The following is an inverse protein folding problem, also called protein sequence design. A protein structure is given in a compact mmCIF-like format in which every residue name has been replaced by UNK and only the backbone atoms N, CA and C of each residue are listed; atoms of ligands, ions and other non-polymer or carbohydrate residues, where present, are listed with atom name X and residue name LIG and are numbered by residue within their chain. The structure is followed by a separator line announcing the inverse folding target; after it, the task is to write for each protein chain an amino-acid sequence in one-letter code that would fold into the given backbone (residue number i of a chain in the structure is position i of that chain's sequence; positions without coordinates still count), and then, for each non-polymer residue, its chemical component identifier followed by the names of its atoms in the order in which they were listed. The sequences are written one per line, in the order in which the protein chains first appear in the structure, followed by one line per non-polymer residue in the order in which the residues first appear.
data_IF_380343706794
#
_entry.id   IF_380343706794
#
_cell.length_a   1.000
_cell.length_b   1.000
_cell.length_c   1.000
_cell.angle_alpha   90.00
_cell.angle_beta   90.00
_cell.angle_gamma   90.00
#
_symmetry.space_group_name_H-M   'P 1'
#
loop_
_entity.id
_entity.type
_entity.pdbx_description
1 polymer ?
#
# COMPACT_ATOMS: atom_id res chain seq x y z
N UNK A 1 10.41 14.53 -7.37
CA UNK A 1 9.33 14.94 -8.71
C UNK A 1 8.48 15.61 -7.27
N UNK A 2 7.74 17.03 -7.85
CA UNK A 2 6.67 17.47 -6.67
C UNK A 2 5.17 16.49 -7.30
N UNK A 3 4.43 16.08 -6.45
CA UNK A 3 3.53 15.60 -6.65
C UNK A 3 2.24 16.55 -7.23
N UNK A 4 1.45 16.43 -8.50
CA UNK A 4 0.46 16.90 -8.86
C UNK A 4 -1.02 16.95 -8.06
N UNK A 5 -1.80 17.95 -8.31
CA UNK A 5 -2.84 17.66 -7.61
C UNK A 5 -3.59 17.08 -8.11
N UNK A 6 -3.09 16.11 -8.97
CA UNK A 6 -4.41 15.11 -9.18
C UNK A 6 -3.76 13.73 -8.79
N UNK A 7 -2.12 14.02 -8.07
CA UNK A 7 -1.67 12.85 -7.31
C UNK A 7 -2.33 12.32 -5.88
N UNK A 8 -2.20 13.43 -5.71
CA UNK A 8 -2.71 13.82 -4.33
C UNK A 8 -4.41 13.31 -4.42
N UNK A 9 -5.14 13.89 -5.29
CA UNK A 9 -6.16 13.41 -5.18
C UNK A 9 -6.35 12.14 -5.41
N UNK A 10 -5.88 11.50 -6.22
CA UNK A 10 -5.66 9.72 -6.41
C UNK A 10 -5.36 9.18 -5.29
N UNK A 11 -4.03 9.81 -4.32
CA UNK A 11 -3.16 9.13 -2.81
C UNK A 11 -5.28 9.35 -1.84
N UNK A 12 -5.81 10.32 -1.73
CA UNK A 12 -6.52 10.43 -0.97
C UNK A 12 -8.00 9.64 -1.33
N UNK A 13 -8.14 9.06 -2.43
CA UNK A 13 -8.89 8.18 -2.70
C UNK A 13 -8.43 6.64 -1.74
N UNK A 14 -7.13 6.56 -2.31
CA UNK A 14 -6.59 5.11 -1.64
C UNK A 14 -6.75 5.03 -0.08
N UNK A 15 -6.25 6.65 0.42
CA UNK A 15 -6.76 7.04 2.13
C UNK A 15 -7.51 6.43 2.69
N UNK A 16 -8.88 6.95 2.02
CA UNK A 16 -10.09 6.96 1.85
C UNK A 16 -10.33 5.25 1.71
N UNK A 17 -10.46 4.97 1.24
CA UNK A 17 -10.61 3.52 0.97
C UNK A 17 -10.04 2.24 2.01
N UNK A 18 -8.74 2.76 2.33
CA UNK A 18 -8.20 1.89 3.63
C UNK A 18 -8.46 2.37 4.85
N UNK A 19 -8.85 3.51 5.39
CA UNK A 19 -9.47 3.97 6.74
C UNK A 19 -10.38 2.88 7.23
N UNK A 20 -11.53 2.57 6.96
CA UNK A 20 -12.92 1.97 7.39
C UNK A 20 -11.80 1.10 8.20
N UNK A 21 -10.61 0.66 7.74
CA UNK A 21 -10.56 -1.06 8.10
C UNK A 21 -9.34 -0.85 8.91
N UNK A 22 -9.05 0.26 9.87
CA UNK A 22 -7.87 1.03 10.81
C UNK A 22 -9.08 0.57 11.90
N UNK A 23 -8.40 0.48 12.95
CA UNK A 23 -9.56 0.37 13.93
C UNK A 23 -8.59 0.89 14.81
N UNK A 24 -9.39 1.56 15.65
CA UNK A 24 -9.27 3.30 16.56
C UNK A 24 -8.33 2.70 17.81
N UNK A 25 -7.62 3.31 17.54
CA UNK A 25 -6.30 3.07 19.10
C UNK A 25 -4.95 2.01 18.42
N UNK A 26 -4.96 1.82 17.22
CA UNK A 26 -4.35 0.17 16.34
C UNK A 26 -2.77 0.67 16.33
N UNK A 27 -2.08 0.35 16.40
CA UNK A 27 -0.62 -0.04 15.80
C UNK A 27 -0.35 0.12 14.86
N UNK A 28 -0.01 1.04 13.49
CA UNK A 28 -0.01 0.78 12.13
C UNK A 28 1.32 1.31 11.79
N UNK A 29 2.04 -0.30 10.69
CA UNK A 29 2.74 -0.11 9.73
C UNK A 29 2.53 0.59 8.79
N UNK A 30 3.18 1.49 7.74
CA UNK A 30 3.03 2.01 6.53
C UNK A 30 3.90 1.88 5.41
N UNK A 31 4.00 0.85 4.91
CA UNK A 31 4.64 0.18 4.28
C UNK A 31 5.25 0.75 2.68
N UNK A 32 6.17 1.75 2.07
CA UNK A 32 6.09 2.45 0.91
C UNK A 32 5.28 3.79 1.48
N UNK A 33 5.80 4.38 2.93
CA UNK A 33 4.92 5.35 3.16
C UNK A 33 5.11 6.96 2.61
N UNK A 34 6.28 6.71 1.82
CA UNK A 34 6.83 8.03 0.61
C UNK A 34 7.24 9.28 1.52
N UNK A 35 7.77 9.89 0.93
CA UNK A 35 8.40 11.15 1.95
C UNK A 35 7.63 11.39 2.89
N UNK A 36 6.29 12.08 3.44
CA UNK A 36 5.48 12.58 4.03
C UNK A 36 4.74 11.86 4.97
N UNK A 37 4.65 10.54 4.72
CA UNK A 37 3.77 9.37 5.07
C UNK A 37 2.56 10.05 5.48
N UNK A 38 2.07 10.45 4.75
CA UNK A 38 0.63 11.07 4.55
C UNK A 38 -0.70 10.12 4.85
N UNK A 39 -0.28 8.84 4.65
CA UNK A 39 -1.60 8.34 4.73
C UNK A 39 -1.61 8.39 6.07
N UNK A 40 -0.93 7.93 7.33
CA UNK A 40 -0.58 7.76 8.97
C UNK A 40 -1.36 9.15 9.54
N UNK A 41 -0.74 10.47 9.09
CA UNK A 41 -1.83 11.42 9.46
C UNK A 41 -3.32 11.81 8.38
N UNK A 42 -3.43 10.95 7.83
CA UNK A 42 -4.80 11.12 7.32
C UNK A 42 -5.96 10.06 8.67
N UNK A 43 -5.08 9.10 8.70
CA UNK A 43 -5.51 8.26 9.69
C UNK A 43 -5.58 8.25 10.87
N UNK A 44 -5.24 9.82 11.34
CA UNK A 44 -4.36 10.09 12.81
C UNK A 44 -5.21 10.16 14.18
N UNK A 45 -6.83 9.55 13.69
CA UNK A 45 -8.16 10.06 14.73
C UNK A 45 -7.77 8.23 15.18
N UNK A 46 -7.50 7.61 14.18
CA UNK A 46 -7.64 5.95 14.41
C UNK A 46 -6.13 5.12 15.28
N UNK A 47 -5.26 5.70 14.79
CA UNK A 47 -3.92 5.79 14.88
C UNK A 47 -3.22 5.88 16.44
N UNK A 48 -2.92 5.12 17.13
CA UNK A 48 -2.57 5.12 18.84
C UNK A 48 -1.06 5.11 18.16
N UNK A 49 -0.54 4.33 17.58
CA UNK A 49 1.45 4.63 17.69
C UNK A 49 1.34 4.01 15.57
N UNK A 50 1.91 4.65 14.93
CA UNK A 50 2.07 4.86 13.47
C UNK A 50 3.96 4.77 13.08
N UNK A 51 3.99 3.84 12.41
CA UNK A 51 5.06 3.80 11.82
C UNK A 51 5.27 3.96 10.14
N UNK A 52 6.14 4.78 9.66
CA UNK A 52 6.45 4.97 8.09
C UNK A 52 7.39 4.56 7.80
N UNK A 53 7.46 3.62 7.09
CA UNK A 53 8.91 2.71 6.30
C UNK A 53 8.93 2.44 4.95
N UNK A 54 9.90 3.65 4.83
CA UNK A 54 10.70 4.01 3.14
C UNK A 54 11.65 3.69 2.97
N UNK A 55 12.08 3.94 1.88
CA UNK A 55 13.71 3.92 1.22
C UNK A 55 14.31 5.43 1.13
N UNK A 56 13.29 5.90 1.64
CA UNK A 56 13.95 7.63 0.94
C UNK A 56 13.55 8.20 1.85
N UNK A 57 12.83 7.78 3.14
CA UNK A 57 12.52 9.07 4.46
C UNK A 57 14.02 8.73 5.02
N UNK A 58 14.63 9.92 6.32
CA UNK A 58 15.28 9.61 7.27
C UNK A 58 14.92 8.79 8.46
N UNK A 59 15.29 8.24 9.27
CA UNK A 59 14.98 7.66 10.66
C UNK A 59 14.54 8.90 11.55
N UNK A 60 13.52 8.68 12.23
CA UNK A 60 13.86 9.78 13.33
C UNK A 60 12.07 9.80 13.32
N UNK A 61 11.82 10.95 14.47
CA UNK A 61 10.27 11.58 14.21
C UNK A 61 9.62 12.48 13.36
N UNK A 62 8.74 12.15 12.75
CA UNK A 62 8.24 13.43 11.65
C UNK A 62 6.72 13.74 12.54
N UNK A 63 6.66 15.03 13.36
CA UNK A 63 5.35 15.15 14.60
C UNK A 63 5.19 14.04 14.78
N UNK A 64 4.31 13.49 15.14
CA UNK A 64 4.20 11.84 16.33
C UNK A 64 4.31 10.44 15.41
N UNK A 65 4.58 10.79 14.29
CA UNK A 65 5.10 9.40 13.65
C UNK A 65 6.32 8.98 13.42
N UNK A 66 6.73 7.78 13.89
CA UNK A 66 8.50 7.49 13.40
C UNK A 66 8.34 6.99 12.36
N UNK A 67 9.31 7.21 11.79
CA UNK A 67 10.16 7.15 10.08
C UNK A 67 11.34 6.26 10.51
N UNK A 68 10.86 4.78 9.62
CA UNK A 68 12.07 4.05 9.29
C UNK A 68 12.47 3.95 8.08
N UNK A 69 14.14 4.55 7.78
CA UNK A 69 14.62 4.09 6.73
C UNK A 69 14.68 2.73 6.29
N UNK A 70 13.62 1.69 5.49
CA UNK A 70 14.35 0.88 5.07
C UNK A 70 13.85 0.49 3.70
N UNK A 71 14.53 -1.00 3.06
CA UNK A 71 14.07 -1.31 1.98
C UNK A 71 13.67 -2.45 2.28
N UNK A 72 12.18 -2.36 1.26
CA UNK A 72 11.28 -3.59 1.26
C UNK A 72 11.49 -4.86 0.75
N UNK A 73 12.73 -4.78 0.21
CA UNK A 73 13.74 -5.98 -0.10
C UNK A 73 14.52 -6.98 0.98
N UNK A 74 14.24 -6.03 2.32
CA UNK A 74 15.08 -7.10 3.22
C UNK A 74 14.18 -7.15 4.13
N UNK A 75 14.42 -7.97 5.44
CA UNK A 75 13.37 -8.47 6.06
C UNK A 75 13.53 -6.91 7.20
N UNK A 76 12.05 -6.86 7.46
CA UNK A 76 11.60 -5.72 8.39
C UNK A 76 12.45 -5.91 9.88
N UNK A 77 12.91 -4.43 9.88
CA UNK A 77 13.43 -4.36 11.39
C UNK A 77 12.78 -4.23 12.86
N UNK A 78 11.61 -4.61 12.03
CA UNK A 78 10.56 -5.06 13.79
C UNK A 78 10.23 -6.39 13.91
N UNK A 79 9.70 -6.31 15.43
CA UNK A 79 9.60 -7.78 15.87
C UNK A 79 8.11 -8.16 15.26
N UNK A 80 8.57 -10.19 15.24
CA UNK A 80 7.16 -10.21 15.28
C UNK A 80 5.52 -10.22 15.69
N UNK A 81 4.43 -10.01 14.74
CA UNK A 81 3.41 -9.68 15.52
C UNK A 81 3.31 -7.99 16.11
N UNK A 82 4.55 -7.15 16.06
CA UNK A 82 4.64 -5.64 16.57
C UNK A 82 3.17 -4.83 15.83
N UNK A 83 2.37 -4.89 14.95
CA UNK A 83 1.29 -4.10 14.97
C UNK A 83 0.15 -5.05 14.39
N UNK A 84 -0.64 -3.93 14.50
CA UNK A 84 -2.16 -4.22 14.35
C UNK A 84 -2.67 -4.16 12.98
N UNK A 85 -2.05 -3.52 12.16
CA UNK A 85 -2.32 -3.22 10.89
C UNK A 85 -1.20 -2.87 9.73
N UNK A 86 -1.12 -4.18 9.12
CA UNK A 86 0.23 -3.42 7.87
C UNK A 86 -0.68 -2.67 7.53
N UNK A 87 -0.12 -1.35 6.04
CA UNK A 87 -0.56 -0.67 5.06
C UNK A 87 0.30 -0.75 3.84
N UNK A 88 -0.15 -1.21 2.54
CA UNK A 88 1.00 -0.82 1.51
C UNK A 88 -0.44 -0.63 0.39
N UNK A 89 -0.33 1.09 0.14
CA UNK A 89 -0.62 2.01 -0.89
C UNK A 89 -0.15 2.39 -1.98
N UNK A 90 -0.41 1.72 -3.01
CA UNK A 90 0.28 1.99 -3.91
C UNK A 90 2.02 1.17 -4.14
N UNK A 91 2.11 0.25 -3.00
CA UNK A 91 3.39 -0.63 -3.44
C UNK A 91 3.47 -1.68 -3.85
N UNK A 92 2.63 -2.13 -4.32
CA UNK A 92 2.90 -3.80 -4.65
C UNK A 92 2.89 -3.99 -6.00
N UNK A 93 2.31 -3.11 -7.12
CA UNK A 93 3.12 -2.94 -8.56
C UNK A 93 4.30 -3.00 -8.60
N UNK A 94 5.38 -2.20 -7.57
CA UNK A 94 6.75 -1.51 -7.67
C UNK A 94 7.65 -2.67 -7.41
N UNK A 95 6.67 -3.74 -6.44
CA UNK A 95 7.92 -5.06 -5.86
C UNK A 95 8.06 -6.00 -6.87
N UNK A 96 9.49 -6.53 -7.20
CA UNK A 96 10.41 -7.50 -7.98
C UNK A 96 9.56 -8.55 -7.06
N UNK A 97 9.49 -9.10 -5.82
CA UNK A 97 9.32 -10.13 -4.68
C UNK A 97 8.84 -9.95 -4.09
N UNK A 98 7.36 -9.59 -4.10
CA UNK A 98 6.30 -9.44 -3.72
C UNK A 98 5.63 -10.11 -2.57
N UNK A 99 5.85 -11.64 -2.86
CA UNK A 99 5.80 -12.84 -2.09
C UNK A 99 6.90 -12.74 -0.95
N UNK A 100 7.85 -12.36 -0.78
CA UNK A 100 8.86 -12.48 0.44
C UNK A 100 8.20 -11.17 1.43
N UNK A 101 8.48 -9.91 0.31
CA UNK A 101 7.66 -8.70 1.35
C UNK A 101 6.46 -8.82 1.76
N UNK A 102 5.09 -9.37 1.64
CA UNK A 102 4.10 -9.84 2.02
C UNK A 102 4.37 -11.12 3.08
N UNK A 103 5.03 -11.87 3.01
CA UNK A 103 5.92 -12.64 4.32
C UNK A 103 6.07 -11.92 5.44
N UNK A 104 6.85 -10.81 5.02
CA UNK A 104 7.18 -10.10 6.38
C UNK A 104 5.94 -9.31 6.86
N UNK A 105 5.12 -8.83 5.72
CA UNK A 105 4.23 -8.08 6.29
C UNK A 105 3.48 -9.28 7.54
N UNK A 106 3.09 -10.25 7.11
CA UNK A 106 2.74 -11.48 7.96
C UNK A 106 3.93 -11.54 9.01
N UNK A 107 4.35 -11.65 8.64
CA UNK A 107 4.91 -11.96 10.18
C UNK A 107 4.87 -10.68 11.39
N UNK A 108 5.08 -9.62 10.82
CA UNK A 108 5.20 -8.41 11.64
C UNK A 108 3.91 -7.62 12.29
N UNK A 109 2.60 -8.39 11.90
CA UNK A 109 1.09 -8.39 12.20
C UNK A 109 0.92 -9.31 13.00
N UNK A 110 0.15 -8.83 13.95
CA UNK A 110 -0.05 -9.37 15.23
C UNK A 110 -1.96 -10.27 15.03
N UNK A 111 -1.56 -11.59 16.07
CA UNK A 111 -3.05 -11.96 16.09
C UNK A 111 -3.84 -10.71 15.78
N UNK A 112 -4.80 -11.60 14.65
CA UNK A 112 -6.13 -10.84 14.90
C UNK A 112 -5.87 -9.11 14.27
N UNK A 113 -4.58 -9.36 13.62
CA UNK A 113 -4.49 -8.39 13.03
C UNK A 113 -4.49 -8.49 11.25
N UNK A 114 -4.24 -7.22 10.13
CA UNK A 114 -4.93 -7.44 9.10
C UNK A 114 -3.82 -6.65 8.14
N UNK A 115 -3.45 -7.31 7.12
CA UNK A 115 -2.65 -6.37 5.56
C UNK A 115 -3.76 -5.72 5.22
N UNK A 116 -3.63 -4.65 4.85
CA UNK A 116 -4.63 -3.57 3.81
C UNK A 116 -3.71 -3.16 2.46
N UNK A 117 -3.73 -3.36 1.55
CA UNK A 117 -3.50 -3.58 0.33
C UNK A 117 -4.31 -2.34 -1.01
N UNK A 118 -3.97 -1.75 -1.89
CA UNK A 118 -4.08 -0.94 -2.95
C UNK A 118 -3.50 -0.66 -3.93
N UNK A 119 -4.04 -1.12 -5.20
CA UNK A 119 -3.59 -1.20 -6.43
C UNK A 119 -4.13 -1.22 -7.51
N UNK A 120 -3.63 -0.57 -8.34
CA UNK A 120 -4.37 -0.62 -9.92
C UNK A 120 -4.80 -1.81 -10.11
N UNK A 121 -6.19 -1.50 -10.53
CA UNK A 121 -7.00 -2.61 -12.05
C UNK A 121 -6.15 -2.93 -13.07
N UNK A 122 -6.66 -4.08 -13.68
CA UNK A 122 -6.75 -3.63 -15.00
C UNK A 122 -7.42 -3.08 -15.75
N UNK A 123 -8.45 -2.53 -15.71
CA UNK A 123 -9.13 -1.50 -16.11
C UNK A 123 -8.75 -0.23 -16.19
N UNK A 124 -7.50 0.00 -15.71
CA UNK A 124 -7.06 0.95 -15.47
C UNK A 124 -6.29 0.97 -16.94
N UNK A 125 -5.44 0.17 -18.05
CA UNK A 125 -4.71 -0.17 -19.47
C UNK A 125 -5.53 0.53 -20.57
N UNK A 126 -6.65 -0.17 -20.64
CA UNK A 126 -7.64 0.90 -21.96
C UNK A 126 -8.09 2.26 -21.80
N UNK A 127 -7.61 2.67 -20.69
CA UNK A 127 -7.99 4.43 -20.15
C UNK A 127 -6.62 4.65 -21.04
N UNK A 128 -5.63 4.55 -20.31
CA UNK A 128 -4.35 4.93 -20.36
C UNK A 128 -3.68 4.51 -22.10
N UNK A 129 -4.05 3.53 -23.00
CA UNK A 129 -3.63 3.41 -23.81
C UNK A 129 -4.95 4.31 -24.78
N UNK A 130 -5.92 4.61 -24.28
CA UNK A 130 -6.74 5.65 -25.06
C UNK A 130 -6.52 6.94 -24.83
N UNK A 131 -5.56 7.65 -24.05
CA UNK A 131 -5.26 8.73 -23.72
C UNK A 131 -3.87 8.57 -24.65
N UNK A 132 -3.08 7.63 -24.39
CA UNK A 132 -1.80 7.61 -25.17
C UNK A 132 -2.22 7.71 -27.05
N UNK A 133 -2.86 7.01 -27.39
CA UNK A 133 -3.56 7.16 -28.76
C UNK A 133 -3.95 8.64 -28.89
N UNK A 134 -4.26 9.17 -27.98
CA UNK A 134 -4.94 10.50 -28.66
C UNK A 134 -4.16 11.44 -28.47
N UNK A 135 -2.82 11.32 -27.75
CA UNK A 135 -1.59 12.50 -27.60
C UNK A 135 -1.98 13.05 -26.10
N UNK A 136 -2.62 12.57 -25.79
CA UNK A 136 -3.30 13.69 -24.46
C UNK A 136 -2.07 13.08 -22.77
N UNK A 137 -1.03 11.78 -23.29
CA UNK A 137 -0.01 12.02 -21.45
C UNK A 137 1.23 11.39 -22.64
N UNK A 138 2.30 11.84 -22.28
CA UNK A 138 4.04 11.87 -22.84
C UNK A 138 3.95 10.33 -22.56
N UNK A 139 5.16 10.54 -23.40
CA UNK A 139 5.51 8.78 -22.99
C UNK A 139 6.30 8.54 -22.06
N UNK A 140 6.34 9.40 -21.03
CA UNK A 140 7.44 9.13 -19.58
C UNK A 140 6.66 8.48 -18.90
N UNK A 141 5.31 8.75 -18.81
CA UNK A 141 4.38 7.65 -18.22
C UNK A 141 4.44 5.87 -18.79
N UNK A 142 4.77 5.88 -19.98
CA UNK A 142 5.52 4.47 -20.47
C UNK A 142 5.91 3.65 -19.81
N UNK A 143 6.99 4.59 -19.35
CA UNK A 143 8.13 3.45 -18.34
C UNK A 143 7.52 2.83 -17.18
N UNK A 144 6.58 3.57 -16.77
CA UNK A 144 5.67 2.90 -15.88
C UNK A 144 4.44 1.69 -15.85
N UNK A 145 4.82 1.22 -17.63
CA UNK A 145 4.07 0.09 -17.90
C UNK A 145 4.41 -1.29 -17.37
N UNK A 146 5.68 -1.24 -17.24
CA UNK A 146 6.45 -2.52 -16.66
C UNK A 146 5.71 -2.68 -15.46
N UNK A 147 4.83 -2.13 -14.62
CA UNK A 147 4.50 -2.61 -13.29
C UNK A 147 3.74 -3.70 -13.72
N UNK A 148 3.96 -5.02 -12.98
CA UNK A 148 3.58 -6.37 -12.65
C UNK A 148 1.72 -6.45 -12.24
N UNK A 149 0.75 -5.99 -13.16
CA UNK A 149 0.00 -5.88 -12.19
C UNK A 149 -0.79 -7.65 -12.00
N UNK A 150 -0.95 -7.61 -10.44
CA UNK A 150 -1.40 -8.78 -9.94
C UNK A 150 -3.02 -9.45 -10.09
N UNK A 151 -3.31 -9.69 -10.80
CA UNK A 151 -4.35 -10.30 -10.71
C UNK A 151 -5.01 -10.63 -9.22
N UNK A 152 -6.23 -9.94 -8.84
CA UNK A 152 -6.96 -10.27 -7.61
C UNK A 152 -7.01 -11.84 -7.14
N UNK A 153 -7.05 -12.63 -8.14
CA UNK A 153 -7.33 -14.03 -7.66
C UNK A 153 -5.81 -14.92 -7.42
N UNK A 154 -4.45 -13.95 -8.12
CA UNK A 154 -2.98 -14.84 -8.01
C UNK A 154 -2.72 -13.89 -6.61
N UNK A 155 -3.07 -12.52 -6.57
CA UNK A 155 -2.40 -12.62 -5.15
C UNK A 155 -3.39 -12.75 -3.43
N UNK A 156 -4.37 -12.89 -3.88
CA UNK A 156 -5.11 -13.60 -2.92
C UNK A 156 -5.03 -15.39 -2.82
N UNK A 157 -4.42 -16.22 -3.43
CA UNK A 157 -3.59 -17.38 -3.36
C UNK A 157 -2.13 -16.97 -3.16
N UNK A 158 -2.04 -16.24 -3.25
CA UNK A 158 -0.32 -15.92 -2.79
C UNK A 158 0.00 -15.28 -1.08
N UNK A 159 -1.55 -14.58 -0.86
CA UNK A 159 -1.83 -14.78 0.73
C UNK A 159 -1.82 -15.71 1.11
N UNK A 160 -2.63 -16.35 0.72
CA UNK A 160 -3.34 -18.10 1.39
C UNK A 160 -1.99 -18.68 1.80
N UNK A 161 -1.13 -18.60 0.56
CA UNK A 161 -0.01 -20.08 0.81
C UNK A 161 0.97 -19.05 2.01
N UNK A 162 1.17 -17.79 2.43
CA UNK A 162 1.51 -17.00 3.45
C UNK A 162 0.88 -17.22 4.54
N UNK A 163 -0.27 -17.40 4.42
CA UNK A 163 -1.11 -17.90 6.21
C UNK A 163 -2.05 -16.83 6.69
N UNK A 164 -2.79 -16.16 5.30
CA UNK A 164 -3.75 -15.43 5.32
C UNK A 164 -5.28 -15.97 5.47
N UNK A 165 -6.52 -15.81 6.17
CA UNK A 165 -7.48 -16.89 6.48
C UNK A 165 -8.89 -16.28 5.63
N UNK A 166 -8.72 -15.03 6.40
CA UNK A 166 -9.62 -14.32 5.45
C UNK A 166 -9.58 -13.27 4.66
N UNK A 167 -10.43 -12.98 3.80
CA UNK A 167 -10.22 -11.51 3.08
C UNK A 167 -11.65 -11.04 2.28
N UNK A 168 -11.64 -9.63 1.96
CA UNK A 168 -12.16 -8.55 2.16
C UNK A 168 -11.83 -8.05 0.68
N UNK A 169 -12.41 -8.09 -0.76
CA UNK A 169 -11.62 -7.15 -1.57
C UNK A 169 -12.82 -6.29 -2.33
N UNK A 170 -12.57 -4.95 -2.35
CA UNK A 170 -13.44 -4.20 -3.17
C UNK A 170 -12.52 -3.42 -4.20
N UNK A 171 -13.06 -2.87 -5.26
CA UNK A 171 -13.28 -1.98 -6.72
C UNK A 171 -13.25 -0.43 -6.33
N UNK A 172 -12.82 0.44 -6.21
CA UNK A 172 -12.97 1.80 -6.14
C UNK A 172 -12.53 2.57 -7.32
N UNK A 173 -13.17 3.74 -7.27
CA UNK A 173 -12.81 4.77 -8.44
C UNK A 173 -13.22 4.51 -9.13
N UNK A 174 -14.31 3.93 -9.48
CA UNK A 174 -15.34 3.86 -10.94
C UNK A 174 -14.05 2.15 -11.52
N UNK A 175 -13.53 1.75 -10.46
CA UNK A 175 -13.22 0.23 -10.85
C UNK A 175 -11.82 0.50 -11.01
N UNK A 176 -11.33 1.59 -11.03
CA UNK A 176 -9.24 1.73 -11.79
C UNK A 176 -8.46 0.98 -10.51
N UNK A 177 -9.03 0.77 -9.50
CA UNK A 177 -8.11 0.35 -8.22
C UNK A 177 -8.59 -0.64 -7.29
N UNK A 178 -8.14 -1.77 -6.98
CA UNK A 178 -8.22 -2.41 -5.88
C UNK A 178 -8.10 -2.03 -4.65
N UNK A 179 -9.31 -2.85 -3.58
CA UNK A 179 -8.53 -2.89 -2.27
C UNK A 179 -8.25 -4.34 -1.50
N UNK A 180 -7.81 -4.39 -0.91
CA UNK A 180 -7.75 -5.91 -0.28
C UNK A 180 -7.42 -5.79 1.02
N UNK A 181 -8.01 -6.21 2.05
CA UNK A 181 -7.89 -6.65 3.79
C UNK A 181 -7.94 -7.95 4.01
N UNK A 182 -6.54 -8.56 4.13
CA UNK A 182 -6.44 -10.16 4.55
C UNK A 182 -5.98 -9.58 5.92
N UNK A 183 -6.75 -11.07 6.87
CA UNK A 183 -6.37 -11.16 7.95
C UNK A 183 -5.89 -12.45 8.48
N UNK A 184 -5.12 -12.29 9.61
CA UNK A 184 -3.90 -13.23 9.93
C UNK A 184 -4.80 -13.76 10.83
#
# INVERSE_FOLDING_TARGET
MAYTGIDHFIARMRFRAAYPHIRPGSRVCDLGCGLEAAFLDYASDRIGMGVGLDDQVADGMQGRWQRVRGDLRSPLPFPDGNFDHVVMLAVLEHLTEPEKVLSEAYRVIASQGSLILTWPSAMVDPILNTLHALHLISDEMESDEHQKRIPVEALQQMLQRIGFQKFLHRRFEVGLNNLMVAFR
#
